data_IF_824181640869
#
_entry.id   IF_824181640869
#
_cell.length_a   1.000
_cell.length_b   1.000
_cell.length_c   1.000
_cell.angle_alpha   90.00
_cell.angle_beta   90.00
_cell.angle_gamma   90.00
#
_symmetry.space_group_name_H-M   'P 1'
#
loop_
_entity.id
_entity.type
_entity.pdbx_description
1 polymer ?
#
# COMPACT_ATOMS: atom_id res chain seq x y z
N UNK A 1 27.17 17.50 -28.57
CA UNK A 1 27.83 16.95 -27.03
C UNK A 1 26.88 17.69 -26.02
N UNK A 2 25.74 17.65 -26.08
CA UNK A 2 24.58 18.32 -25.50
C UNK A 2 23.24 17.57 -25.38
N UNK A 3 23.13 16.45 -26.17
CA UNK A 3 21.83 15.25 -26.27
C UNK A 3 21.98 14.35 -25.22
N UNK A 4 23.11 13.95 -24.71
CA UNK A 4 23.40 12.94 -24.09
C UNK A 4 23.39 12.87 -22.27
N UNK A 5 23.88 14.37 -21.77
CA UNK A 5 23.54 15.04 -20.23
C UNK A 5 21.81 15.27 -20.17
N UNK A 6 21.20 15.42 -21.15
CA UNK A 6 19.63 15.26 -20.83
C UNK A 6 18.98 14.03 -20.36
N UNK A 7 19.71 13.25 -21.27
CA UNK A 7 18.83 12.00 -21.34
C UNK A 7 19.24 10.96 -19.62
N UNK A 8 19.95 11.22 -19.12
CA UNK A 8 20.75 10.60 -17.73
C UNK A 8 19.80 11.16 -16.64
N UNK A 9 18.70 12.54 -16.68
CA UNK A 9 18.23 12.91 -15.23
C UNK A 9 17.14 12.34 -15.44
N UNK A 10 16.52 11.02 -16.83
CA UNK A 10 14.90 10.92 -16.57
C UNK A 10 15.24 9.47 -16.37
N UNK A 11 16.17 8.77 -15.75
CA UNK A 11 16.43 7.33 -15.83
C UNK A 11 16.22 6.94 -14.17
N UNK A 12 16.39 7.63 -13.74
CA UNK A 12 16.50 7.76 -11.93
C UNK A 12 14.78 7.11 -11.61
N UNK A 13 14.09 7.63 -11.96
CA UNK A 13 12.34 7.96 -11.49
C UNK A 13 11.88 6.66 -12.03
N UNK A 14 12.09 5.86 -12.79
CA UNK A 14 10.91 4.70 -12.54
C UNK A 14 10.96 3.71 -11.61
N UNK A 15 11.86 3.14 -10.78
CA UNK A 15 11.77 1.94 -9.83
C UNK A 15 10.97 2.32 -8.34
N UNK A 16 10.78 3.69 -8.17
CA UNK A 16 9.98 4.28 -7.16
C UNK A 16 8.36 4.93 -7.28
N UNK A 17 7.52 4.46 -7.92
CA UNK A 17 6.06 4.80 -8.21
C UNK A 17 5.57 4.33 -6.99
N UNK A 18 5.65 4.61 -5.41
CA UNK A 18 4.96 5.04 -4.60
C UNK A 18 5.24 6.62 -4.15
N UNK A 19 3.73 7.26 -4.58
CA UNK A 19 3.52 8.34 -3.97
C UNK A 19 4.96 9.85 -4.55
N UNK A 20 4.86 9.98 -5.88
CA UNK A 20 5.36 11.46 -6.21
C UNK A 20 3.77 11.90 -5.44
N UNK A 21 4.08 12.64 -5.21
CA UNK A 21 2.94 14.11 -4.98
C UNK A 21 2.62 14.47 -5.91
N UNK A 22 1.61 15.00 -6.27
CA UNK A 22 0.88 15.53 -7.21
C UNK A 22 1.08 16.64 -7.44
N UNK A 23 2.03 17.44 -8.06
CA UNK A 23 2.50 18.86 -8.87
C UNK A 23 1.13 19.53 -9.18
N UNK A 24 0.38 19.93 -7.63
CA UNK A 24 -0.92 20.66 -7.57
C UNK A 24 -0.38 22.00 -7.19
N UNK A 25 0.72 22.83 -7.07
CA UNK A 25 1.00 24.08 -6.91
C UNK A 25 1.23 24.81 -5.50
N UNK A 26 0.99 23.63 -5.09
CA UNK A 26 0.96 23.99 -3.43
C UNK A 26 2.14 24.24 -2.63
N UNK A 27 2.43 25.76 -2.44
CA UNK A 27 3.61 26.06 -1.85
C UNK A 27 3.34 25.89 -0.61
N UNK A 28 4.30 25.45 -0.03
CA UNK A 28 4.81 25.32 1.36
C UNK A 28 4.97 26.75 2.05
N UNK A 29 4.55 26.61 3.56
CA UNK A 29 4.74 27.84 3.94
C UNK A 29 6.03 27.72 4.64
N UNK A 30 6.94 28.64 4.82
CA UNK A 30 8.30 28.55 5.65
C UNK A 30 8.79 28.67 6.81
N UNK A 31 7.82 29.10 7.62
CA UNK A 31 7.33 29.63 8.77
C UNK A 31 6.66 28.28 10.07
N UNK A 32 7.57 27.74 10.57
CA UNK A 32 6.73 26.68 11.38
C UNK A 32 7.58 27.25 13.00
N UNK A 33 7.24 27.91 13.59
CA UNK A 33 7.65 28.05 15.05
C UNK A 33 7.39 27.33 16.24
N UNK A 34 8.15 26.45 16.70
CA UNK A 34 8.13 25.28 17.65
C UNK A 34 7.19 25.74 19.10
N UNK A 35 6.07 25.23 19.12
CA UNK A 35 5.56 25.78 20.63
C UNK A 35 5.85 24.64 21.87
N UNK A 36 6.44 25.22 22.75
CA UNK A 36 7.34 24.20 23.60
C UNK A 36 5.84 23.98 24.90
N UNK A 37 5.96 22.50 24.80
CA UNK A 37 5.54 22.39 25.99
C UNK A 37 5.84 22.47 27.31
N UNK A 38 5.49 22.75 28.36
CA UNK A 38 5.97 22.56 29.63
C UNK A 38 5.20 21.42 30.43
N UNK A 39 6.25 21.24 30.59
CA UNK A 39 6.16 19.54 31.82
C UNK A 39 5.74 19.72 33.23
N UNK A 40 4.77 18.99 33.45
CA UNK A 40 4.04 18.98 34.96
C UNK A 40 4.93 18.57 36.12
N UNK A 41 4.98 19.64 37.57
CA UNK A 41 5.63 19.30 38.34
C UNK A 41 5.28 18.23 39.37
N UNK A 42 6.55 17.71 39.81
CA UNK A 42 6.40 16.87 40.67
C UNK A 42 5.73 17.04 42.33
N UNK A 43 5.56 15.89 42.59
CA UNK A 43 4.58 15.49 43.99
C UNK A 43 5.48 14.33 44.43
N UNK A 44 5.55 14.37 45.93
CA UNK A 44 6.32 13.07 46.31
C UNK A 44 5.89 11.87 47.04
N UNK A 45 6.65 11.34 46.97
CA UNK A 45 6.22 9.47 46.96
C UNK A 45 5.65 9.34 48.89
N UNK A 46 4.86 7.99 48.53
CA UNK A 46 4.70 7.20 49.61
C UNK A 46 5.05 5.75 49.68
N UNK A 47 5.40 4.54 50.26
CA UNK A 47 6.40 3.75 50.55
C UNK A 47 6.12 2.39 50.54
N UNK A 48 6.11 1.36 49.76
CA UNK A 48 6.18 -0.06 49.09
C UNK A 48 5.11 -1.13 50.08
N UNK A 49 4.32 -1.62 48.99
CA UNK A 49 3.65 -2.46 49.35
C UNK A 49 4.39 -3.84 48.19
N UNK A 50 4.94 -4.69 48.20
CA UNK A 50 5.51 -5.58 47.17
C UNK A 50 4.05 -5.77 46.65
N UNK A 51 4.31 -5.32 44.95
CA UNK A 51 3.09 -5.05 43.81
C UNK A 51 3.54 -6.88 43.13
N UNK A 52 2.20 -7.28 42.60
CA UNK A 52 2.17 -8.22 42.05
C UNK A 52 3.08 -7.81 40.65
N UNK A 53 3.56 -9.13 40.33
CA UNK A 53 4.14 -8.82 38.81
C UNK A 53 3.28 -7.86 37.95
N UNK A 54 4.06 -7.17 37.51
CA UNK A 54 3.10 -6.43 36.49
C UNK A 54 2.43 -7.21 35.20
N UNK A 55 1.24 -7.18 35.06
CA UNK A 55 0.72 -7.72 33.54
C UNK A 55 1.36 -6.43 32.96
N UNK A 56 2.20 -7.33 32.01
CA UNK A 56 2.53 -6.96 30.47
C UNK A 56 1.96 -5.91 29.17
N UNK A 57 1.58 -4.19 29.72
CA UNK A 57 0.66 -3.83 29.06
C UNK A 57 1.17 -4.12 27.85
N UNK A 58 0.23 -4.98 26.95
CA UNK A 58 1.11 -5.36 25.12
C UNK A 58 0.57 -4.21 24.83
N UNK A 59 0.35 -2.97 24.81
CA UNK A 59 0.10 -2.13 23.74
C UNK A 59 -0.38 -2.24 22.30
N UNK A 60 -0.18 -1.26 21.57
CA UNK A 60 -0.67 -1.23 20.43
C UNK A 60 -0.04 -2.18 19.16
N UNK A 61 -0.54 -2.51 17.85
CA UNK A 61 0.52 -3.56 17.21
C UNK A 61 1.67 -2.32 16.89
N UNK A 62 3.05 -2.84 16.39
CA UNK A 62 3.83 -3.08 16.01
C UNK A 62 4.40 -3.28 15.14
N UNK A 63 4.39 -3.08 13.64
CA UNK A 63 4.39 -4.14 12.31
C UNK A 63 5.26 -3.41 11.85
N UNK A 64 6.18 -4.17 11.05
CA UNK A 64 7.46 -3.92 9.75
C UNK A 64 6.43 -4.37 8.43
N UNK A 65 6.56 -3.86 7.29
CA UNK A 65 6.18 -4.45 5.90
C UNK A 65 7.97 -5.01 5.44
N UNK A 66 7.60 -6.10 4.83
CA UNK A 66 9.04 -7.00 4.00
C UNK A 66 8.38 -6.94 2.41
N UNK A 67 8.90 -6.02 1.87
CA UNK A 67 8.71 -5.89 0.46
C UNK A 67 9.81 -7.23 0.28
N UNK A 68 9.04 -7.66 -0.80
CA UNK A 68 9.57 -8.45 -1.59
C UNK A 68 10.66 -8.90 -2.34
N UNK A 69 10.65 -7.86 -3.26
CA UNK A 69 11.50 -7.60 -4.20
C UNK A 69 12.61 -6.93 -3.63
N UNK A 70 12.85 -5.77 -2.56
CA UNK A 70 13.76 -5.08 -1.27
C UNK A 70 14.41 -6.19 -0.50
N UNK A 71 13.80 -7.35 -0.19
CA UNK A 71 14.28 -8.18 0.92
C UNK A 71 14.79 -9.15 -0.05
N UNK A 72 14.57 -9.95 -1.34
CA UNK A 72 14.47 -11.14 -1.92
C UNK A 72 15.96 -11.85 -1.42
N UNK A 73 16.85 -11.21 -1.74
CA UNK A 73 18.43 -11.67 -1.72
C UNK A 73 18.28 -12.47 -0.16
N UNK A 74 18.21 -11.93 0.52
CA UNK A 74 17.94 -12.14 2.15
C UNK A 74 16.91 -13.72 2.51
N UNK A 75 16.10 -13.78 1.80
CA UNK A 75 14.64 -14.49 2.09
C UNK A 75 14.31 -15.53 1.01
N UNK A 76 14.84 -15.23 -0.27
CA UNK A 76 14.38 -16.51 -1.55
C UNK A 76 14.78 -17.25 -1.25
N UNK A 77 15.70 -17.58 -0.65
CA UNK A 77 16.69 -18.95 -1.05
C UNK A 77 17.13 -19.30 0.44
N UNK A 78 16.67 -19.12 1.57
CA UNK A 78 17.04 -18.85 3.09
C UNK A 78 16.33 -18.82 4.30
N UNK A 79 15.63 -20.38 5.10
CA UNK A 79 14.37 -20.45 5.92
C UNK A 79 15.49 -19.70 7.08
N UNK A 80 16.54 -20.13 7.39
CA UNK A 80 17.29 -19.53 8.35
C UNK A 80 17.67 -18.08 8.21
N UNK A 81 17.70 -17.66 7.09
CA UNK A 81 17.62 -15.84 7.45
C UNK A 81 16.47 -15.08 7.58
N UNK A 82 15.36 -15.94 7.45
CA UNK A 82 13.82 -15.94 7.64
C UNK A 82 13.82 -15.28 9.14
N UNK A 83 14.22 -17.35 9.73
CA UNK A 83 13.88 -17.56 11.04
C UNK A 83 15.09 -16.70 11.83
N UNK A 84 16.41 -15.62 11.53
CA UNK A 84 16.89 -15.09 12.31
C UNK A 84 16.53 -13.91 12.27
N UNK A 85 16.26 -13.18 11.24
CA UNK A 85 15.20 -11.99 11.10
C UNK A 85 14.40 -11.55 12.17
N UNK A 86 13.78 -12.81 11.99
CA UNK A 86 12.08 -12.72 12.53
C UNK A 86 12.18 -12.92 14.81
N UNK A 87 13.25 -13.67 14.88
CA UNK A 87 13.76 -13.43 15.98
C UNK A 87 14.40 -12.04 16.92
N UNK A 88 15.33 -11.14 15.41
CA UNK A 88 15.79 -10.13 15.86
C UNK A 88 14.63 -9.11 15.81
N UNK A 89 13.43 -9.37 15.05
CA UNK A 89 12.17 -8.16 14.71
C UNK A 89 11.41 -8.61 16.50
N UNK A 90 11.51 -9.91 16.91
CA UNK A 90 10.75 -9.43 18.10
C UNK A 90 11.56 -8.91 19.31
N UNK A 91 13.22 -9.17 19.07
CA UNK A 91 14.01 -8.58 20.06
C UNK A 91 13.60 -7.00 20.13
N UNK A 92 13.41 -6.15 19.21
CA UNK A 92 13.23 -5.05 18.43
C UNK A 92 11.99 -4.65 19.46
N UNK A 93 11.12 -5.46 19.60
CA UNK A 93 10.17 -5.03 20.23
C UNK A 93 8.72 -5.12 18.98
N UNK A 94 8.82 -4.90 17.96
CA UNK A 94 7.61 -5.79 16.81
C UNK A 94 6.63 -6.87 17.51
N UNK A 95 5.48 -6.25 17.23
CA UNK A 95 4.37 -7.99 17.19
C UNK A 95 4.38 -8.34 16.22
N UNK A 96 4.56 -7.96 14.87
CA UNK A 96 4.34 -9.04 13.42
C UNK A 96 4.82 -8.20 12.53
N UNK A 97 4.88 -8.97 11.68
CA UNK A 97 5.29 -8.60 10.19
C UNK A 97 3.94 -8.92 8.88
N UNK A 98 4.16 -7.74 8.14
CA UNK A 98 3.16 -7.99 6.47
C UNK A 98 4.46 -8.50 6.03
N UNK A 99 4.26 -10.14 5.23
CA UNK A 99 5.09 -10.21 4.31
C UNK A 99 4.40 -10.40 2.99
N UNK A 100 5.02 -9.41 1.90
CA UNK A 100 4.33 -9.22 0.57
C UNK A 100 5.03 -10.60 0.23
N UNK A 101 3.91 -11.17 -0.31
CA UNK A 101 3.79 -12.97 -1.28
C UNK A 101 3.73 -13.06 -2.77
N UNK A 102 3.31 -11.70 -3.15
CA UNK A 102 3.11 -11.68 -4.77
C UNK A 102 3.49 -10.09 -4.86
N UNK A 103 4.51 -9.71 -5.38
CA UNK A 103 5.66 -8.41 -6.06
C UNK A 103 4.82 -7.78 -7.26
N UNK A 104 5.34 -6.73 -7.56
CA UNK A 104 4.79 -6.17 -8.96
C UNK A 104 5.04 -7.07 -10.18
N UNK A 105 6.59 -7.56 -9.90
CA UNK A 105 6.76 -8.80 -11.28
C UNK A 105 5.73 -9.70 -11.27
N UNK A 106 4.74 -9.63 -10.29
CA UNK A 106 3.44 -11.00 -9.90
C UNK A 106 4.53 -12.31 -10.40
N UNK A 107 3.38 -13.30 -9.53
CA UNK A 107 4.03 -14.61 -9.38
C UNK A 107 3.99 -14.52 -8.01
N UNK A 108 3.43 -15.93 -7.50
CA UNK A 108 3.27 -16.56 -5.63
C UNK A 108 3.98 -16.44 -5.35
N UNK A 109 4.26 -15.97 -3.77
CA UNK A 109 5.51 -16.94 -2.87
C UNK A 109 4.77 -18.00 -2.16
N UNK A 110 3.73 -18.25 -2.11
CA UNK A 110 2.69 -19.27 -1.81
C UNK A 110 1.98 -20.10 -2.78
N UNK A 111 1.59 -21.47 -2.28
CA UNK A 111 0.73 -22.36 -3.56
C UNK A 111 -0.19 -21.74 -3.67
N UNK A 112 -0.62 -21.82 -4.84
CA UNK A 112 -1.95 -21.86 -5.68
C UNK A 112 -2.11 -22.52 -7.23
N UNK A 113 -3.42 -22.69 -7.23
CA UNK A 113 -3.92 -23.41 -8.58
C UNK A 113 -4.04 -22.24 -9.82
N UNK A 114 -3.74 -20.71 -9.11
CA UNK A 114 -4.60 -20.16 -9.88
C UNK A 114 -3.80 -19.16 -10.81
N UNK A 115 -2.08 -18.85 -10.02
CA UNK A 115 -0.96 -18.13 -10.57
C UNK A 115 0.09 -18.81 -10.45
N UNK A 116 1.10 -19.21 -11.13
CA UNK A 116 2.34 -19.66 -11.09
C UNK A 116 3.72 -19.36 -9.60
N UNK A 117 4.54 -19.92 -9.51
CA UNK A 117 5.42 -19.39 -8.12
C UNK A 117 5.93 -18.34 -9.17
N UNK A 118 6.27 -17.75 -7.75
CA UNK A 118 7.58 -16.18 -7.89
C UNK A 118 9.00 -17.01 -8.28
N UNK A 119 9.84 -17.07 -9.03
CA UNK A 119 10.87 -17.97 -9.71
C UNK A 119 11.84 -16.50 -9.50
N UNK A 120 11.53 -14.93 -10.04
CA UNK A 120 13.11 -14.25 -9.60
C UNK A 120 12.23 -12.64 -9.36
N UNK A 121 12.90 -11.70 -9.59
CA UNK A 121 12.21 -10.55 -9.32
C UNK A 121 13.66 -9.40 -9.72
N UNK A 122 13.13 -8.39 -10.28
CA UNK A 122 13.98 -7.33 -10.75
C UNK A 122 14.50 -6.46 -9.45
N UNK A 123 16.00 -6.20 -9.36
CA UNK A 123 16.00 -5.34 -8.55
C UNK A 123 17.83 -5.10 -8.40
N UNK A 124 17.66 -3.41 -8.08
CA UNK A 124 19.29 -2.93 -8.28
C UNK A 124 20.13 -3.70 -7.44
N UNK A 125 21.13 -4.20 -8.03
CA UNK A 125 21.85 -4.70 -7.45
C UNK A 125 23.70 -4.34 -7.61
N UNK A 126 24.47 -3.15 -7.02
CA UNK A 126 25.71 -2.94 -7.18
C UNK A 126 25.80 -2.37 -8.25
N UNK A 127 25.09 -0.86 -8.68
CA UNK A 127 24.79 -0.46 -9.87
C UNK A 127 24.10 -0.75 -11.34
N UNK A 128 24.03 -2.03 -11.04
CA UNK A 128 22.74 -2.48 -12.19
C UNK A 128 20.98 -3.29 -11.56
N UNK A 129 20.28 -3.07 -12.77
CA UNK A 129 19.34 -3.62 -12.69
C UNK A 129 19.93 -5.14 -12.85
N UNK A 130 19.36 -6.40 -12.09
CA UNK A 130 19.41 -8.29 -12.18
C UNK A 130 18.26 -8.72 -11.31
N UNK A 131 18.08 -10.04 -12.59
CA UNK A 131 17.42 -10.94 -12.03
C UNK A 131 17.99 -11.54 -10.52
N UNK A 132 17.27 -11.34 -9.61
CA UNK A 132 17.75 -12.35 -8.51
C UNK A 132 16.58 -13.52 -8.96
N UNK A 133 16.95 -15.07 -8.50
CA UNK A 133 16.60 -15.98 -8.62
C UNK A 133 16.03 -16.64 -7.59
N UNK A 134 14.99 -17.03 -7.50
CA UNK A 134 14.42 -17.94 -6.62
C UNK A 134 14.78 -19.58 -6.87
N UNK A 135 15.40 -20.37 -6.16
CA UNK A 135 15.81 -21.69 -6.21
C UNK A 135 15.77 -22.61 -5.01
N UNK A 136 15.37 -21.88 -4.21
CA UNK A 136 14.78 -22.50 -3.32
C UNK A 136 13.64 -23.25 -3.49
N UNK A 137 13.03 -24.41 -2.73
CA UNK A 137 11.70 -25.05 -2.96
C UNK A 137 10.77 -25.41 -1.31
N UNK A 138 10.94 -24.74 -0.56
CA UNK A 138 10.50 -24.25 0.48
C UNK A 138 9.29 -23.25 0.54
N UNK A 139 8.33 -23.86 1.10
CA UNK A 139 7.19 -22.65 0.88
C UNK A 139 7.31 -21.44 1.94
N UNK A 140 7.50 -19.95 0.70
CA UNK A 140 7.95 -19.01 1.45
C UNK A 140 7.01 -18.31 2.67
N UNK A 141 5.56 -18.06 1.88
CA UNK A 141 4.98 -17.73 3.01
C UNK A 141 4.65 -18.61 4.43
N UNK A 142 4.68 -19.69 4.53
CA UNK A 142 4.65 -21.22 5.30
C UNK A 142 6.15 -20.80 6.17
N UNK A 143 7.29 -20.59 5.80
CA UNK A 143 8.74 -20.10 6.69
C UNK A 143 8.23 -18.88 7.51
N UNK A 144 7.94 -18.07 6.95
CA UNK A 144 7.23 -16.77 7.58
C UNK A 144 6.67 -17.14 8.87
N UNK A 145 5.21 -17.57 8.71
CA UNK A 145 4.29 -18.44 9.54
C UNK A 145 5.25 -19.41 10.69
N UNK A 146 6.31 -20.54 10.18
CA UNK A 146 6.42 -20.90 11.04
C UNK A 146 7.74 -20.31 12.11
N UNK A 147 8.30 -19.28 11.85
CA UNK A 147 9.30 -18.73 12.48
C UNK A 147 8.44 -17.43 13.27
N UNK A 148 7.22 -16.93 12.55
CA UNK A 148 6.42 -16.38 13.25
C UNK A 148 5.89 -16.27 14.75
N UNK A 149 5.50 -18.12 14.28
CA UNK A 149 4.90 -18.46 15.78
C UNK A 149 5.80 -19.06 16.47
N UNK A 150 7.19 -19.12 16.43
CA UNK A 150 8.69 -19.38 17.40
C UNK A 150 8.66 -18.40 17.78
N UNK A 151 8.90 -17.34 17.61
CA UNK A 151 9.07 -15.91 18.02
C UNK A 151 7.57 -15.16 18.58
N UNK A 152 6.82 -15.60 18.73
CA UNK A 152 5.09 -15.28 18.89
C UNK A 152 5.12 -13.81 18.24
N UNK A 153 4.96 -13.47 17.12
CA UNK A 153 4.58 -12.77 16.05
C UNK A 153 3.90 -12.99 14.91
N UNK A 154 2.66 -11.94 15.15
CA UNK A 154 1.33 -12.16 13.64
C UNK A 154 2.57 -11.89 12.20
N UNK A 155 1.76 -12.58 11.57
CA UNK A 155 1.78 -12.59 10.18
C UNK A 155 0.81 -12.68 9.46
N UNK A 156 0.65 -11.40 8.24
CA UNK A 156 0.29 -10.69 7.75
C UNK A 156 0.93 -11.44 6.13
N UNK A 157 0.28 -11.47 5.25
CA UNK A 157 0.64 -11.70 3.64
C UNK A 157 -0.21 -10.68 3.54
N UNK A 158 0.67 -9.98 2.32
CA UNK A 158 0.14 -8.49 1.33
C UNK A 158 0.45 -9.19 -0.12
N UNK A 159 -0.52 -8.27 -1.03
CA UNK A 159 -0.35 -8.87 -2.42
C UNK A 159 -0.82 -7.86 -3.08
N UNK A 160 -0.31 -7.64 -4.07
CA UNK A 160 0.08 -6.75 -5.46
C UNK A 160 -1.35 -6.69 -5.62
N UNK A 161 -2.71 -6.42 -5.68
CA UNK A 161 -4.11 -7.33 -6.07
C UNK A 161 -4.35 -6.82 -7.41
N UNK A 162 -4.19 -5.71 -8.15
CA UNK A 162 -4.30 -5.15 -9.69
C UNK A 162 -3.08 -5.40 -10.26
N UNK A 163 -1.62 -5.70 -9.97
CA UNK A 163 -0.86 -6.40 -11.24
C UNK A 163 -0.96 -7.68 -11.66
N UNK A 164 -0.97 -6.94 -12.85
CA UNK A 164 -0.87 -8.56 -13.88
C UNK A 164 0.49 -8.72 -14.21
N UNK A 165 1.98 -7.99 -13.87
CA UNK A 165 3.04 -8.06 -14.47
C UNK A 165 3.71 -7.01 -14.27
N UNK A 166 5.42 -7.60 -14.91
CA UNK A 166 6.00 -6.00 -15.22
C UNK A 166 6.90 -6.27 -16.61
N UNK A 167 7.16 -5.29 -17.11
CA UNK A 167 8.50 -5.32 -18.47
C UNK A 167 9.03 -4.19 -17.33
N UNK A 168 10.22 -4.92 -17.04
CA UNK A 168 11.24 -4.79 -16.22
C UNK A 168 12.23 -4.09 -17.22
N UNK A 169 13.28 -2.50 -16.58
CA UNK A 169 13.86 -2.09 -17.22
C UNK A 169 15.15 -1.93 -17.83
N UNK A 170 15.70 -1.83 -18.64
CA UNK A 170 17.23 -2.29 -19.16
C UNK A 170 17.58 -3.84 -20.09
N UNK A 171 16.07 -3.75 -20.43
CA UNK A 171 16.19 -5.13 -21.09
C UNK A 171 15.85 -6.39 -20.21
N UNK A 172 16.07 -6.54 -19.17
CA UNK A 172 16.06 -7.58 -18.36
C UNK A 172 14.78 -8.56 -18.52
N UNK A 173 13.36 -8.00 -19.51
CA UNK A 173 12.39 -8.59 -20.07
C UNK A 173 11.35 -8.39 -19.00
N UNK A 174 10.18 -9.20 -19.40
CA UNK A 174 9.35 -9.21 -18.49
C UNK A 174 8.48 -10.60 -17.31
N UNK A 175 8.12 -10.45 -16.55
CA UNK A 175 7.38 -11.19 -15.74
C UNK A 175 5.99 -11.16 -15.38
N UNK A 176 5.50 -12.27 -15.05
CA UNK A 176 3.74 -11.89 -14.29
C UNK A 176 2.89 -12.79 -15.42
N UNK A 177 1.62 -12.91 -15.26
CA UNK A 177 0.69 -13.73 -15.84
C UNK A 177 0.35 -13.34 -16.95
N UNK A 178 0.33 -11.84 -17.61
CA UNK A 178 -0.26 -11.15 -18.62
C UNK A 178 1.02 -11.21 -19.57
N UNK A 179 2.38 -11.64 -18.95
CA UNK A 179 3.66 -12.40 -19.97
C UNK A 179 3.44 -13.71 -20.30
N UNK A 180 3.25 -14.27 -19.65
CA UNK A 180 3.52 -15.96 -19.38
C UNK A 180 2.40 -16.55 -20.01
N UNK A 181 1.42 -15.93 -20.62
CA UNK A 181 -0.01 -16.46 -21.36
C UNK A 181 -0.79 -17.11 -19.97
N UNK A 182 -0.65 -16.89 -18.44
CA UNK A 182 -1.86 -17.23 -17.78
C UNK A 182 -2.78 -16.49 -17.35
N UNK A 183 -2.65 -14.98 -17.83
CA UNK A 183 -3.72 -13.99 -17.85
C UNK A 183 -3.74 -13.35 -19.32
N UNK A 184 -5.02 -13.50 -19.65
CA UNK A 184 -5.59 -12.73 -21.11
C UNK A 184 -4.73 -11.66 -21.40
N UNK A 185 -4.40 -11.00 -22.42
CA UNK A 185 -3.76 -9.40 -23.00
C UNK A 185 -5.61 -8.63 -22.48
N UNK A 186 -6.76 -9.42 -22.97
CA UNK A 186 -7.48 -8.65 -22.61
C UNK A 186 -8.17 -7.94 -21.04
N UNK A 187 -7.66 -8.79 -20.47
CA UNK A 187 -7.53 -8.61 -18.82
C UNK A 187 -6.93 -7.18 -18.20
N UNK A 188 -5.99 -6.65 -19.39
CA UNK A 188 -4.71 -5.42 -18.84
C UNK A 188 -5.47 -4.19 -18.94
N UNK A 189 -5.30 -3.16 -18.28
CA UNK A 189 -5.87 -1.72 -18.77
C UNK A 189 -5.58 -1.37 -19.99
N UNK A 190 -6.65 -0.44 -20.56
CA UNK A 190 -6.64 0.35 -21.72
C UNK A 190 -6.42 1.79 -21.35
N UNK A 191 -5.11 2.58 -21.69
CA UNK A 191 -4.85 3.83 -21.22
C UNK A 191 -5.21 4.66 -22.49
N UNK A 192 -5.92 5.80 -21.81
CA UNK A 192 -6.74 7.00 -22.69
C UNK A 192 -5.25 7.83 -22.94
N UNK A 193 -4.02 8.00 -23.93
CA UNK A 193 -3.19 8.71 -24.30
C UNK A 193 -3.60 9.86 -25.60
N UNK A 194 -2.50 10.59 -25.41
CA UNK A 194 -2.96 11.64 -26.64
C UNK A 194 -3.00 11.52 -27.58
N UNK A 195 -2.22 9.91 -28.12
CA UNK A 195 -2.00 9.00 -29.35
C UNK A 195 -3.45 7.99 -29.57
N UNK A 196 -4.28 7.99 -28.66
CA UNK A 196 -5.49 7.20 -28.30
C UNK A 196 -5.34 6.19 -27.82
N UNK A 197 -6.16 5.48 -27.60
CA UNK A 197 -6.57 4.26 -26.35
C UNK A 197 -5.15 3.01 -27.06
N UNK A 198 -4.01 2.78 -25.69
CA UNK A 198 -3.19 1.45 -26.03
C UNK A 198 -3.44 0.84 -25.11
N UNK A 199 -3.35 -0.55 -25.02
CA UNK A 199 -3.59 -1.46 -23.66
C UNK A 199 -2.18 -1.56 -23.52
N UNK A 200 -2.07 -1.45 -22.04
CA UNK A 200 -0.65 -1.17 -21.47
C UNK A 200 0.93 -2.36 -21.14
N UNK A 201 0.20 -3.24 -21.85
CA UNK A 201 0.66 -4.53 -22.35
C UNK A 201 2.09 -3.84 -23.83
N UNK A 202 1.32 -2.93 -24.69
CA UNK A 202 2.37 -2.45 -25.92
C UNK A 202 2.73 -0.80 -25.61
N UNK A 203 2.62 -0.89 -24.21
CA UNK A 203 3.58 0.42 -23.68
C UNK A 203 4.64 0.46 -23.15
N UNK A 204 5.67 0.79 -23.13
CA UNK A 204 6.86 1.11 -22.58
C UNK A 204 6.90 0.36 -20.95
N UNK A 205 8.42 -0.12 -20.43
CA UNK A 205 8.97 -0.40 -19.13
C UNK A 205 7.88 0.27 -18.58
N UNK A 206 7.57 -0.89 -17.04
CA UNK A 206 6.51 -0.74 -15.97
C UNK A 206 6.10 -1.59 -15.45
N UNK A 207 5.35 -1.82 -14.32
CA UNK A 207 3.97 -2.30 -14.10
C UNK A 207 3.18 -2.29 -14.58
N UNK A 208 2.31 -3.22 -15.31
CA UNK A 208 0.88 -3.67 -15.65
C UNK A 208 -0.12 -4.06 -15.25
N UNK A 209 -1.27 -3.30 -15.07
CA UNK A 209 -2.39 -3.56 -14.44
C UNK A 209 -3.48 -4.46 -15.15
N UNK A 210 -4.09 -5.07 -13.96
CA UNK A 210 -5.49 -5.56 -14.47
C UNK A 210 -6.49 -5.18 -14.76
N UNK A 211 -7.54 -5.00 -15.08
CA UNK A 211 -8.91 -4.05 -15.04
C UNK A 211 -10.11 -5.02 -14.09
N UNK A 212 -9.97 -3.93 -13.41
CA UNK A 212 -10.59 -4.18 -11.66
C UNK A 212 -12.56 -3.85 -12.24
N UNK A 213 -12.62 -4.08 -13.56
CA UNK A 213 -14.12 -3.58 -14.00
C UNK A 213 -14.50 -5.23 -14.84
N UNK A 214 -13.23 -5.97 -14.85
CA UNK A 214 -13.74 -7.08 -15.56
C UNK A 214 -13.97 -8.43 -14.77
N UNK A 215 -14.77 -8.99 -14.93
CA UNK A 215 -15.24 -10.24 -14.13
C UNK A 215 -14.53 -11.07 -14.25
N UNK A 216 -13.74 -11.70 -14.97
CA UNK A 216 -12.66 -12.27 -15.06
C UNK A 216 -11.87 -12.46 -14.84
N UNK A 217 -11.08 -11.04 -14.16
CA UNK A 217 -10.10 -10.47 -13.42
C UNK A 217 -10.13 -10.76 -12.20
N UNK A 218 -11.69 -10.64 -11.86
CA UNK A 218 -12.56 -10.57 -9.98
C UNK A 218 -12.15 -12.10 -9.96
N UNK A 219 -13.03 -12.79 -10.48
CA UNK A 219 -12.97 -14.26 -10.26
C UNK A 219 -11.18 -15.12 -10.17
N UNK A 220 -10.62 -14.44 -11.04
CA UNK A 220 -9.33 -14.94 -11.16
C UNK A 220 -8.76 -14.41 -9.49
N UNK A 221 -8.81 -13.25 -9.30
CA UNK A 221 -8.28 -12.51 -7.99
C UNK A 221 -8.90 -13.29 -6.78
N UNK A 222 -10.59 -13.55 -6.96
CA UNK A 222 -10.75 -14.22 -5.89
C UNK A 222 -10.28 -15.02 -5.38
N UNK A 223 -10.01 -16.65 -6.39
CA UNK A 223 -9.31 -17.92 -7.13
C UNK A 223 -7.96 -17.79 -5.82
N UNK A 224 -7.07 -16.88 -6.04
CA UNK A 224 -6.04 -16.41 -5.52
C UNK A 224 -6.12 -16.35 -3.98
N UNK A 225 -6.99 -15.23 -3.41
CA UNK A 225 -7.53 -15.05 -2.26
C UNK A 225 -8.02 -16.34 -1.51
N UNK A 226 -8.62 -17.41 -2.53
CA UNK A 226 -8.95 -18.35 -1.74
C UNK A 226 -8.34 -18.99 -0.89
N UNK A 227 -6.70 -19.35 -1.48
CA UNK A 227 -5.83 -20.26 -1.34
C UNK A 227 -4.84 -19.08 -0.45
N UNK A 228 -4.94 -18.10 -0.57
CA UNK A 228 -4.13 -17.85 0.39
C UNK A 228 -5.16 -17.86 2.28
N UNK A 229 -6.32 -17.98 1.77
CA UNK A 229 -6.94 -17.97 3.02
C UNK A 229 -7.07 -19.09 3.91
N UNK A 230 -6.24 -20.13 3.07
CA UNK A 230 -6.29 -21.40 3.87
C UNK A 230 -4.58 -21.19 4.60
N UNK A 231 -3.85 -20.42 4.41
CA UNK A 231 -2.53 -20.22 5.48
C UNK A 231 -3.25 -19.66 6.72
N UNK A 232 -2.46 -20.21 7.77
CA UNK A 232 -2.22 -19.95 8.98
C UNK A 232 -1.78 -18.20 9.51
N UNK A 233 -2.31 -17.13 8.74
CA UNK A 233 -1.91 -16.03 8.69
C UNK A 233 -2.84 -15.09 9.41
N UNK A 234 -2.63 -14.08 10.43
CA UNK A 234 -2.95 -13.58 11.22
C UNK A 234 -4.19 -12.56 10.25
N UNK A 235 -3.60 -11.92 9.33
CA UNK A 235 -4.41 -11.26 7.80
C UNK A 235 -3.57 -11.23 6.74
N UNK A 236 -4.57 -10.75 5.82
CA UNK A 236 -4.60 -10.42 4.23
C UNK A 236 -4.81 -8.90 3.94
N UNK A 237 -3.57 -8.82 3.40
CA UNK A 237 -3.30 -7.01 3.32
C UNK A 237 -3.61 -6.61 1.25
N UNK A 238 -4.56 -6.44 0.82
CA UNK A 238 -4.41 -5.67 -0.55
C UNK A 238 -3.72 -4.79 -0.78
N UNK A 239 -2.51 -5.21 -1.32
CA UNK A 239 -1.86 -3.33 -1.84
C UNK A 239 -2.13 -3.55 -3.13
N UNK A 240 -1.83 -2.15 -3.85
CA UNK A 240 -2.14 -1.97 -5.05
C UNK A 240 -3.64 -2.49 -5.95
N UNK A 241 -5.00 -2.32 -5.26
CA UNK A 241 -6.43 -2.87 -5.11
C UNK A 241 -6.85 -1.52 -5.95
N UNK A 242 -6.81 -1.35 -6.81
CA UNK A 242 -7.25 -0.13 -7.39
C UNK A 242 -6.85 0.06 -9.27
N UNK A 243 -6.88 1.07 -9.71
CA UNK A 243 -6.37 1.48 -11.24
C UNK A 243 -5.54 1.51 -11.01
N UNK A 244 -4.45 1.53 -12.31
CA UNK A 244 -2.62 1.26 -12.83
C UNK A 244 -2.38 2.80 -12.95
N UNK A 245 -1.01 2.80 -12.59
CA UNK A 245 -0.44 4.18 -12.39
C UNK A 245 -0.77 5.26 -13.05
N UNK A 246 -1.32 5.09 -14.44
CA UNK A 246 -1.54 6.09 -15.53
C UNK A 246 -3.21 7.10 -14.56
N UNK A 247 -3.74 6.11 -13.47
CA UNK A 247 -5.05 7.15 -12.44
C UNK A 247 -5.98 7.51 -13.66
N UNK A 248 -5.73 8.46 -13.62
CA UNK A 248 -7.56 8.98 -14.65
C UNK A 248 -7.36 8.72 -15.97
N UNK A 249 -6.76 8.27 -16.51
CA UNK A 249 -6.59 8.04 -17.40
C UNK A 249 -6.52 5.97 -17.82
N UNK A 250 -7.38 5.61 -16.67
CA UNK A 250 -7.45 4.46 -17.29
C UNK A 250 -8.85 4.22 -16.26
N UNK A 251 -9.30 2.94 -16.56
CA UNK A 251 -9.19 1.48 -17.74
C UNK A 251 -10.34 1.97 -18.37
N UNK A 252 -9.95 2.15 -19.87
CA UNK A 252 -10.71 2.74 -20.91
C UNK A 252 -11.26 1.66 -22.09
N UNK A 253 -10.67 0.49 -21.55
CA UNK A 253 -11.14 -0.73 -22.34
C UNK A 253 -12.86 -0.93 -23.05
N UNK A 254 -13.00 -1.67 -23.78
CA UNK A 254 -14.59 -1.83 -24.00
C UNK A 254 -14.83 -2.84 -23.20
N UNK A 255 -14.25 -3.44 -22.10
CA UNK A 255 -15.23 -3.73 -20.94
C UNK A 255 -15.79 -2.94 -20.03
N UNK A 256 -14.90 -2.22 -19.90
CA UNK A 256 -15.25 -0.07 -19.15
C UNK A 256 -16.07 0.34 -19.62
N UNK A 257 -16.10 0.57 -20.79
CA UNK A 257 -17.20 1.03 -22.02
C UNK A 257 -18.86 0.56 -21.47
N UNK A 258 -18.44 -0.72 -21.61
CA UNK A 258 -20.09 -1.74 -21.84
C UNK A 258 -20.63 -1.42 -20.38
N UNK A 259 -19.69 -1.90 -19.17
CA UNK A 259 -20.13 -1.90 -17.97
C UNK A 259 -20.47 -0.11 -17.46
N UNK A 260 -19.96 0.54 -18.06
CA UNK A 260 -19.68 1.99 -17.66
C UNK A 260 -21.43 2.55 -18.19
N UNK A 261 -21.79 2.06 -19.83
CA UNK A 261 -23.01 2.74 -20.34
C UNK A 261 -23.91 1.83 -19.57
N UNK A 262 -23.77 0.46 -18.81
CA UNK A 262 -25.13 -0.17 -18.32
C UNK A 262 -25.11 0.60 -17.28
N UNK A 263 -23.63 1.32 -16.34
CA UNK A 263 -23.93 1.87 -14.76
C UNK A 263 -25.06 3.26 -15.20
N UNK A 264 -24.90 3.64 -16.05
CA UNK A 264 -25.23 5.18 -16.54
C UNK A 264 -26.73 5.24 -17.27
N UNK A 265 -26.97 3.83 -17.78
CA UNK A 265 -28.55 3.63 -18.11
C UNK A 265 -28.40 4.57 -19.65
N UNK A 266 -27.28 4.67 -20.28
CA UNK A 266 -27.03 4.73 -21.87
C UNK A 266 -25.84 5.23 -22.49
N UNK A 267 -25.93 4.85 -23.59
CA UNK A 267 -24.68 4.59 -24.50
C UNK A 267 -23.93 6.65 -24.58
N UNK A 268 -22.64 5.63 -24.19
CA UNK A 268 -21.41 7.15 -24.80
C UNK A 268 -20.91 6.85 -25.93
N UNK A 269 -21.58 8.06 -27.09
CA UNK A 269 -21.37 8.33 -28.52
C UNK A 269 -19.78 8.69 -28.63
N UNK A 270 -19.36 9.37 -27.78
CA UNK A 270 -18.00 9.31 -28.29
C UNK A 270 -17.22 8.90 -27.31
N UNK A 271 -16.65 7.78 -26.87
CA UNK A 271 -15.75 7.07 -26.17
C UNK A 271 -14.30 7.11 -26.09
N UNK A 272 -13.48 7.68 -25.56
CA UNK A 272 -13.84 8.13 -24.22
C UNK A 272 -14.27 9.74 -24.27
N UNK A 273 -13.98 10.16 -25.40
CA UNK A 273 -14.01 11.89 -25.51
C UNK A 273 -15.21 12.32 -24.91
N UNK A 274 -16.35 11.72 -24.39
CA UNK A 274 -17.38 12.29 -23.61
C UNK A 274 -17.18 12.61 -21.84
N UNK A 275 -16.05 11.41 -21.60
CA UNK A 275 -15.60 11.42 -20.11
C UNK A 275 -14.26 12.17 -20.26
N UNK A 276 -13.29 11.85 -20.76
CA UNK A 276 -12.10 12.79 -20.78
C UNK A 276 -11.47 13.09 -22.60
N UNK A 277 -11.01 13.86 -22.48
CA UNK A 277 -10.50 14.16 -23.98
C UNK A 277 -9.39 13.85 -24.03
N UNK A 278 -8.38 12.61 -25.29
CA UNK A 278 -7.38 12.15 -25.51
C UNK A 278 -5.91 12.80 -24.72
N UNK A 279 -5.33 11.88 -23.84
CA UNK A 279 -4.34 12.13 -22.98
C UNK A 279 -4.76 12.85 -21.81
N UNK A 280 -5.82 13.57 -21.67
CA UNK A 280 -6.21 13.85 -20.21
C UNK A 280 -6.39 13.30 -18.94
N UNK A 281 -5.17 13.63 -17.95
CA UNK A 281 -4.75 13.41 -16.97
C UNK A 281 -5.28 14.40 -15.30
N UNK A 282 -6.24 15.38 -15.68
CA UNK A 282 -6.83 16.02 -14.59
C UNK A 282 -8.56 16.36 -14.90
N UNK A 283 -9.39 16.47 -14.26
CA UNK A 283 -10.52 16.42 -14.10
C UNK A 283 -10.94 17.85 -14.83
N UNK A 284 -11.71 18.16 -15.28
CA UNK A 284 -12.32 19.63 -15.83
C UNK A 284 -12.46 20.65 -15.05
N UNK A 285 -12.42 21.75 -14.99
CA UNK A 285 -13.11 23.15 -14.54
C UNK A 285 -14.11 23.66 -15.42
N UNK A 286 -15.36 23.54 -14.36
CA UNK A 286 -15.74 22.80 -13.68
C UNK A 286 -16.14 21.31 -13.68
N UNK A 287 -15.74 20.32 -12.81
CA UNK A 287 -16.04 19.14 -13.29
C UNK A 287 -17.64 18.77 -14.25
N UNK A 288 -17.38 17.74 -15.17
CA UNK A 288 -18.48 17.40 -16.07
C UNK A 288 -19.41 16.27 -15.00
N UNK A 289 -20.72 16.53 -15.87
CA UNK A 289 -21.52 15.36 -14.76
C UNK A 289 -20.96 13.68 -15.81
N UNK A 290 -20.14 13.64 -16.67
CA UNK A 290 -19.90 12.28 -17.03
C UNK A 290 -18.37 11.99 -15.92
N UNK A 291 -17.39 12.89 -15.92
CA UNK A 291 -16.48 12.87 -14.77
C UNK A 291 -16.71 12.48 -13.63
N UNK A 292 -17.98 12.80 -13.42
CA UNK A 292 -18.96 12.57 -11.65
C UNK A 292 -19.31 11.15 -11.62
N UNK A 293 -19.78 10.51 -12.71
CA UNK A 293 -20.12 9.50 -13.08
C UNK A 293 -18.91 8.30 -13.17
N UNK A 294 -18.34 8.89 -13.87
CA UNK A 294 -16.52 7.92 -14.02
C UNK A 294 -16.18 7.45 -12.91
N UNK A 295 -15.91 8.45 -12.25
CA UNK A 295 -15.57 8.87 -10.60
C UNK A 295 -16.04 7.86 -9.89
N UNK A 296 -17.51 8.01 -9.93
CA UNK A 296 -18.50 6.71 -9.18
C UNK A 296 -18.25 5.72 -9.60
N UNK A 297 -18.39 5.12 -11.19
CA UNK A 297 -18.12 3.90 -11.76
C UNK A 297 -16.94 3.61 -10.93
N UNK A 298 -15.60 3.88 -11.38
CA UNK A 298 -14.51 3.47 -10.74
C UNK A 298 -14.49 3.09 -9.61
N UNK A 299 -14.84 4.35 -8.37
CA UNK A 299 -15.00 3.33 -6.65
C UNK A 299 -15.76 2.27 -6.52
N UNK A 300 -17.37 2.28 -7.50
CA UNK A 300 -17.88 1.35 -7.24
C UNK A 300 -17.39 0.06 -7.99
N UNK A 301 -16.24 0.18 -8.59
CA UNK A 301 -15.97 -1.60 -8.71
C UNK A 301 -14.95 -2.04 -8.20
N UNK A 302 -13.91 -0.83 -7.41
CA UNK A 302 -13.46 -1.44 -6.40
C UNK A 302 -14.09 -1.88 -4.46
N UNK A 303 -14.79 -1.55 -4.44
CA UNK A 303 -15.94 -1.30 -3.80
C UNK A 303 -16.34 -2.49 -3.52
N UNK A 304 -17.49 -3.16 -4.85
CA UNK A 304 -17.86 -4.30 -5.13
C UNK A 304 -16.39 -5.68 -5.35
N UNK A 305 -15.25 -5.39 -5.48
CA UNK A 305 -14.28 -6.20 -5.74
C UNK A 305 -13.89 -6.52 -3.66
N UNK A 306 -13.98 -5.41 -3.03
CA UNK A 306 -13.62 -5.65 -1.32
C UNK A 306 -14.59 -6.34 -0.83
N UNK A 307 -16.13 -5.91 -1.16
CA UNK A 307 -16.91 -6.64 -0.53
C UNK A 307 -16.81 -8.52 -0.89
N UNK A 308 -17.02 -8.63 -1.95
CA UNK A 308 -16.58 -10.17 -2.40
C UNK A 308 -15.42 -10.05 -2.14
N UNK A 309 -14.16 -9.87 -2.00
CA UNK A 309 -13.20 -10.18 -1.25
C UNK A 309 -13.06 -10.68 0.40
N UNK A 310 -13.56 -9.77 1.28
CA UNK A 310 -13.97 -10.01 1.99
C UNK A 310 -14.44 -11.27 2.17
N UNK A 311 -15.71 -11.48 1.40
CA UNK A 311 -16.38 -12.54 1.35
C UNK A 311 -16.25 -13.71 1.23
N UNK A 312 -14.81 -14.17 0.04
CA UNK A 312 -14.54 -14.84 -0.15
C UNK A 312 -13.26 -15.16 1.23
N UNK A 313 -12.58 -14.75 1.60
CA UNK A 313 -11.70 -14.67 2.79
C UNK A 313 -12.37 -15.26 3.85
N UNK A 314 -13.38 -14.77 4.51
CA UNK A 314 -14.23 -15.17 5.26
C UNK A 314 -14.56 -16.70 5.66
N UNK A 315 -15.23 -16.84 4.24
CA UNK A 315 -15.70 -18.04 4.01
C UNK A 315 -15.06 -19.54 4.20
N UNK A 316 -13.52 -18.70 4.02
CA UNK A 316 -12.25 -20.10 3.68
C UNK A 316 -12.04 -20.34 5.41
N UNK A 317 -11.88 -18.91 5.65
CA UNK A 317 -10.98 -19.08 7.45
C UNK A 317 -11.70 -17.50 7.57
N UNK A 318 -12.95 -17.55 8.90
CA UNK A 318 -13.41 -16.29 9.21
C UNK A 318 -12.83 -15.58 10.26
N UNK A 319 -11.49 -16.29 10.81
CA UNK A 319 -10.72 -15.77 12.07
C UNK A 319 -9.17 -14.88 11.06
N UNK A 320 -9.25 -14.85 9.82
CA UNK A 320 -8.37 -13.95 8.94
C UNK A 320 -8.50 -12.56 9.26
N UNK A 321 -8.51 -11.70 9.28
CA UNK A 321 -8.65 -10.32 9.54
C UNK A 321 -8.17 -10.08 7.52
N UNK A 322 -8.97 -9.33 7.20
CA UNK A 322 -9.18 -8.96 5.76
C UNK A 322 -9.19 -7.87 5.87
N UNK A 323 -8.47 -6.69 4.91
CA UNK A 323 -8.12 -5.37 4.91
C UNK A 323 -7.37 -5.27 3.71
N UNK A 324 -6.71 -3.79 3.63
CA UNK A 324 -5.95 -3.11 2.55
C UNK A 324 -5.03 -2.42 2.94
N UNK A 325 -3.80 -1.89 2.38
CA UNK A 325 -3.01 -0.91 2.02
C UNK A 325 -3.47 -0.10 1.04
N UNK A 326 -3.80 1.66 1.74
CA UNK A 326 -3.67 2.27 0.92
C UNK A 326 -2.64 3.73 1.70
N UNK A 327 -2.60 4.62 0.43
CA UNK A 327 -1.98 6.02 1.10
C UNK A 327 -3.05 6.95 1.58
N UNK A 328 -2.40 7.65 2.71
CA UNK A 328 -3.56 8.59 3.62
C UNK A 328 -3.58 9.49 2.92
N UNK A 329 -3.27 9.82 1.58
CA UNK A 329 -3.43 10.94 1.24
C UNK A 329 -4.58 11.03 0.31
N UNK A 330 -5.97 11.13 1.74
CA UNK A 330 -7.29 10.72 0.73
C UNK A 330 -7.66 11.86 -0.47
N UNK A 331 -7.17 12.98 -0.11
CA UNK A 331 -7.68 14.24 -1.35
C UNK A 331 -7.17 14.17 -2.69
N UNK A 332 -6.59 13.21 -3.04
CA UNK A 332 -5.84 13.24 -4.41
C UNK A 332 -6.06 11.05 -4.16
N UNK A 333 -6.58 10.76 -3.73
CA UNK A 333 -6.83 8.83 -3.84
C UNK A 333 -7.94 8.95 -5.27
N UNK A 334 -8.78 9.31 -5.31
CA UNK A 334 -9.87 9.32 -5.93
C UNK A 334 -8.82 9.05 -8.10
N UNK A 335 -8.07 10.08 -7.86
CA UNK A 335 -6.75 9.90 -9.17
C UNK A 335 -6.87 7.88 -9.27
N UNK A 336 -6.73 7.23 -8.63
CA UNK A 336 -6.52 6.15 -8.52
C UNK A 336 -7.70 4.88 -8.93
N UNK A 337 -8.99 5.77 -8.85
CA UNK A 337 -10.54 5.00 -8.68
C UNK A 337 -11.17 4.27 -7.31
N UNK A 338 -10.06 4.84 -6.16
CA UNK A 338 -10.52 4.21 -4.69
C UNK A 338 -11.02 5.63 -3.84
N UNK A 339 -11.97 4.98 -3.48
CA UNK A 339 -13.14 5.42 -1.83
C UNK A 339 -12.56 4.68 -0.91
N UNK A 340 -11.50 4.59 0.13
CA UNK A 340 -11.23 3.59 1.00
C UNK A 340 -11.47 4.30 2.24
N UNK A 341 -12.60 5.64 2.33
CA UNK A 341 -13.57 5.83 3.41
C UNK A 341 -14.19 4.79 3.77
N UNK A 342 -15.20 4.75 5.24
CA UNK A 342 -16.48 4.75 5.29
C UNK A 342 -17.68 5.48 4.47
N UNK A 343 -18.20 4.40 4.20
CA UNK A 343 -19.68 4.96 3.30
C UNK A 343 -20.51 5.79 3.88
N UNK A 344 -19.74 6.41 5.34
CA UNK A 344 -21.06 6.92 5.98
C UNK A 344 -19.96 8.21 5.84
N UNK A 345 -18.52 8.31 5.50
CA UNK A 345 -18.20 9.71 5.61
C UNK A 345 -18.34 10.83 4.24
N UNK A 346 -18.75 11.49 4.46
CA UNK A 346 -19.32 12.61 3.39
C UNK A 346 -17.84 13.06 2.39
N UNK A 347 -17.58 12.22 1.18
CA UNK A 347 -16.71 12.63 0.78
C UNK A 347 -16.59 13.99 -0.24
N UNK A 348 -17.97 14.58 -0.18
CA UNK A 348 -17.92 16.23 -0.45
C UNK A 348 -16.78 17.20 0.46
N UNK A 349 -16.73 16.37 1.64
CA UNK A 349 -15.68 17.45 2.38
C UNK A 349 -14.04 17.48 1.57
N UNK A 350 -14.01 16.26 1.07
CA UNK A 350 -12.24 16.35 0.33
C UNK A 350 -12.72 16.52 -0.79
N UNK A 351 -13.86 16.32 -1.76
CA UNK A 351 -13.98 16.59 -3.24
C UNK A 351 -15.05 17.09 -3.58
N UNK A 352 -15.16 18.67 -3.60
CA UNK A 352 -16.36 19.27 -4.11
C UNK A 352 -17.01 18.74 -4.96
N UNK A 353 -16.82 18.15 -6.15
CA UNK A 353 -17.41 17.58 -6.95
C UNK A 353 -17.94 16.26 -6.63
N UNK A 354 -18.12 15.05 -5.56
CA UNK A 354 -18.35 14.35 -4.72
C UNK A 354 -20.00 14.26 -4.09
N UNK A 355 -20.51 13.11 -4.97
CA UNK A 355 -22.01 13.37 -4.54
C UNK A 355 -22.11 12.09 -3.46
N UNK A 356 -23.31 11.65 -2.98
CA UNK A 356 -24.00 10.53 -1.75
C UNK A 356 -23.73 9.47 -2.27
N UNK A 357 -23.82 9.71 -3.79
CA UNK A 357 -23.55 7.98 -4.51
C UNK A 357 -22.32 7.48 -4.41
N UNK A 358 -21.26 8.84 -4.36
CA UNK A 358 -20.00 8.04 -4.60
C UNK A 358 -19.19 8.09 -3.34
N UNK A 359 -20.12 8.63 -2.00
CA UNK A 359 -19.21 8.27 -0.80
C UNK A 359 -20.25 6.94 -0.71
N UNK A 360 -21.08 6.65 -0.84
CA UNK A 360 -21.61 4.90 -0.48
C UNK A 360 -20.59 4.17 -0.78
N UNK A 361 -19.95 4.16 -1.96
CA UNK A 361 -19.02 3.26 -2.34
C UNK A 361 -17.69 3.67 -1.75
N UNK A 362 -17.67 3.85 -0.38
CA UNK A 362 -16.53 3.86 0.61
C UNK A 362 -16.34 2.39 1.10
N UNK A 363 -15.33 1.58 1.02
CA UNK A 363 -15.48 0.10 1.32
C UNK A 363 -14.65 -0.41 2.84
N UNK A 364 -14.72 0.91 3.64
CA UNK A 364 -13.52 0.29 4.81
C UNK A 364 -14.82 -0.28 5.89
N UNK A 365 -15.76 -0.24 5.60
CA UNK A 365 -16.63 -1.65 6.24
C UNK A 365 -16.74 -3.13 6.12
N UNK A 366 -16.07 -3.22 4.97
CA UNK A 366 -15.92 -4.26 4.35
C UNK A 366 -14.63 -4.58 4.95
N UNK A 367 -13.50 -4.18 5.40
CA UNK A 367 -12.18 -4.24 6.21
C UNK A 367 -12.50 -4.90 7.42
N UNK A 368 -11.67 -5.66 8.08
CA UNK A 368 -11.43 -6.15 9.34
C UNK A 368 -9.69 -4.90 10.15
N UNK A 369 -9.30 -4.64 9.08
CA UNK A 369 -7.94 -3.76 9.15
C UNK A 369 -7.73 -3.10 7.95
N UNK A 370 -7.12 -1.54 8.42
CA UNK A 370 -6.40 -0.54 7.33
C UNK A 370 -4.96 -0.49 7.38
N UNK A 371 -4.18 -0.59 6.63
CA UNK A 371 -2.83 -0.21 6.46
C UNK A 371 -2.89 1.20 6.13
N UNK A 372 -2.06 2.10 6.42
CA UNK A 372 -2.16 3.71 5.81
C UNK A 372 -0.54 4.22 5.84
N UNK A 373 -0.65 4.41 4.72
CA UNK A 373 0.85 5.20 4.45
C UNK A 373 0.88 6.45 5.19
N UNK A 374 1.15 6.81 5.96
CA UNK A 374 1.72 8.23 6.53
C UNK A 374 3.11 8.78 5.72
N UNK A 375 3.03 8.89 4.65
CA UNK A 375 4.46 9.06 3.84
C UNK A 375 5.16 10.78 3.79
N UNK A 376 5.41 10.97 4.74
CA UNK A 376 6.09 12.35 5.04
C UNK A 376 7.20 12.77 5.15
N UNK A 377 7.95 14.01 4.83
CA UNK A 377 9.22 14.05 5.06
C UNK A 377 9.57 14.01 6.57
N UNK A 378 11.20 13.47 6.26
CA UNK A 378 11.73 14.13 8.23
C UNK A 378 11.34 15.74 8.58
N UNK A 379 11.00 16.27 7.95
CA UNK A 379 10.60 17.54 8.58
C UNK A 379 9.04 17.71 8.65
N UNK A 380 8.49 16.74 8.61
CA UNK A 380 6.70 16.88 8.48
C UNK A 380 6.54 15.45 9.61
N UNK A 381 6.81 15.56 10.66
CA UNK A 381 6.22 14.36 11.42
C UNK A 381 4.91 14.57 12.28
N UNK A 382 4.85 15.87 13.10
CA UNK A 382 4.10 16.44 13.51
C UNK A 382 3.50 17.70 12.89
N UNK A 383 1.77 17.39 13.09
CA UNK A 383 1.02 18.59 12.75
C UNK A 383 -0.60 18.10 12.51
N UNK A 384 -1.38 19.11 11.39
CA UNK A 384 -2.76 18.50 11.56
C UNK A 384 -2.92 18.44 10.27
N UNK A 385 -1.91 19.09 9.62
CA UNK A 385 -2.13 19.05 7.97
C UNK A 385 -1.81 17.12 7.47
N UNK A 386 -3.10 17.24 6.32
CA UNK A 386 -2.21 15.91 5.33
C UNK A 386 -1.24 15.26 5.10
N UNK A 387 -0.42 16.05 4.76
CA UNK A 387 1.13 16.01 4.21
C UNK A 387 2.14 15.74 5.43
N UNK A 388 1.21 15.60 6.90
CA UNK A 388 2.21 15.22 7.99
C UNK A 388 2.20 13.88 8.83
N UNK A 389 3.10 13.20 9.48
CA UNK A 389 2.39 11.56 9.66
C UNK A 389 1.75 11.52 10.56
N UNK A 390 1.69 12.73 11.65
CA UNK A 390 0.51 12.68 12.66
C UNK A 390 -0.84 13.39 11.99
N UNK A 391 -0.90 14.04 11.06
CA UNK A 391 -1.48 14.70 10.49
C UNK A 391 -2.68 13.82 9.35
N UNK A 392 -2.09 12.88 8.99
CA UNK A 392 -2.61 11.54 8.02
C UNK A 392 -3.20 10.62 9.45
N UNK A 393 -2.38 9.62 10.04
CA UNK A 393 -3.23 9.27 11.15
C UNK A 393 -4.62 9.91 11.94
N UNK A 394 -4.26 11.16 11.90
CA UNK A 394 -5.58 11.68 12.66
C UNK A 394 -6.30 11.84 11.91
N UNK A 395 -6.36 12.30 10.48
CA UNK A 395 -7.39 12.75 9.05
C UNK A 395 -7.86 11.49 9.37
N UNK A 396 -7.26 9.74 8.88
CA UNK A 396 -8.13 9.03 8.64
C UNK A 396 -9.03 8.03 10.30
N UNK A 397 -8.80 8.68 11.48
CA UNK A 397 -10.13 8.91 11.88
C UNK A 397 -11.10 8.76 11.40
N UNK A 398 -11.42 10.31 10.97
CA UNK A 398 -12.24 10.70 10.58
C UNK A 398 -13.31 10.08 9.22
N UNK A 399 -12.28 9.53 8.53
CA UNK A 399 -12.38 8.99 7.22
C UNK A 399 -13.03 7.66 7.24
N UNK A 400 -12.93 6.82 8.45
CA UNK A 400 -13.27 5.51 8.64
C UNK A 400 -14.36 5.78 9.41
N UNK A 401 -14.63 7.09 10.13
CA UNK A 401 -15.67 7.19 11.12
C UNK A 401 -16.26 5.91 12.35
N UNK A 402 -14.74 5.25 12.26
CA UNK A 402 -15.04 3.99 13.34
C UNK A 402 -15.12 2.65 12.54
N UNK A 403 -15.82 2.39 11.45
CA UNK A 403 -16.43 1.27 10.51
C UNK A 403 -14.99 0.17 10.56
N UNK A 404 -13.72 0.87 11.14
CA UNK A 404 -12.51 -0.34 11.17
C UNK A 404 -11.50 0.74 12.07
N UNK A 405 -10.47 -0.19 12.49
CA UNK A 405 -9.59 -0.17 13.33
C UNK A 405 -8.28 -0.08 12.12
N UNK A 406 -7.50 1.31 12.29
CA UNK A 406 -5.83 1.28 11.19
C UNK A 406 -4.50 1.57 12.00
N UNK A 407 -3.69 1.21 11.21
CA UNK A 407 -2.59 1.21 11.60
C UNK A 407 -1.50 1.89 10.49
N UNK A 408 -0.97 2.89 11.02
CA UNK A 408 -0.94 4.02 10.56
C UNK A 408 1.04 3.44 10.44
N UNK A 409 2.13 4.49 9.57
CA UNK A 409 3.12 3.96 9.45
C UNK A 409 4.16 4.90 8.26
N UNK A 410 5.03 5.26 8.64
CA UNK A 410 6.26 5.75 7.68
C UNK A 410 6.73 4.91 6.71
N UNK A 411 7.23 5.56 5.85
CA UNK A 411 8.38 4.60 4.79
C UNK A 411 9.75 5.80 4.98
N UNK A 412 10.39 5.16 5.64
CA UNK A 412 12.01 5.49 6.50
C UNK A 412 13.02 5.25 5.26
N UNK A 413 12.82 4.52 4.00
CA UNK A 413 14.16 4.65 3.35
C UNK A 413 13.59 5.94 1.82
N UNK A 414 12.39 5.66 1.54
CA UNK A 414 11.91 6.28 0.36
C UNK A 414 11.23 8.11 0.21
N UNK A 415 11.00 8.09 1.50
CA UNK A 415 10.14 9.37 1.71
C UNK A 415 11.10 10.70 1.96
N UNK A 416 11.31 11.86 1.51
CA UNK A 416 12.42 13.08 1.96
C UNK A 416 12.93 13.14 2.67
N UNK A 417 14.20 13.00 2.86
CA UNK A 417 14.99 13.27 4.20
C UNK A 417 15.28 11.90 4.75
N UNK A 418 15.00 10.83 3.96
CA UNK A 418 15.04 9.19 4.77
C UNK A 418 15.92 8.34 3.62
N UNK A 419 16.37 8.78 2.55
CA UNK A 419 16.91 8.19 1.08
C UNK A 419 18.25 8.12 1.73
N UNK A 420 18.99 8.71 2.85
CA UNK A 420 20.34 8.50 3.36
C UNK A 420 20.87 7.82 4.38
N UNK A 421 19.55 7.51 4.85
CA UNK A 421 19.87 6.89 6.26
C UNK A 421 20.17 8.04 7.63
N UNK A 422 20.96 7.88 8.68
CA UNK A 422 21.01 8.50 9.55
C UNK A 422 19.81 9.16 10.13
N UNK A 423 18.61 9.01 10.58
CA UNK A 423 17.36 9.05 10.88
C UNK A 423 17.27 8.56 12.03
N UNK A 424 18.31 7.51 12.76
CA UNK A 424 17.71 7.06 14.11
C UNK A 424 17.05 7.65 14.88
N UNK A 425 17.19 8.94 14.92
CA UNK A 425 16.82 10.13 16.36
C UNK A 425 15.70 10.35 16.24
N UNK A 426 15.11 10.38 14.89
CA UNK A 426 13.85 10.79 14.96
C UNK A 426 12.68 9.69 14.94
N UNK A 427 13.11 8.09 15.29
CA UNK A 427 12.38 6.95 15.70
C UNK A 427 11.33 7.28 16.58
N UNK A 428 11.84 7.87 17.82
CA UNK A 428 10.90 8.18 19.07
C UNK A 428 9.53 9.07 18.80
N UNK A 429 10.01 10.33 17.57
CA UNK A 429 9.02 11.51 17.30
C UNK A 429 7.92 10.69 16.23
N UNK A 430 8.43 9.84 15.31
CA UNK A 430 7.58 8.80 14.18
C UNK A 430 6.86 8.10 14.87
N UNK A 431 7.34 7.09 15.60
CA UNK A 431 6.79 6.23 16.62
C UNK A 431 5.43 7.30 17.26
N UNK A 432 5.53 7.80 17.78
CA UNK A 432 4.52 8.71 18.91
C UNK A 432 3.47 9.30 17.78
N UNK A 433 4.17 10.09 16.50
CA UNK A 433 3.36 10.99 15.63
C UNK A 433 2.62 9.79 15.07
N UNK A 434 2.82 8.06 15.11
CA UNK A 434 1.84 7.26 14.19
C UNK A 434 1.28 6.29 15.17
N UNK A 435 1.85 5.98 16.24
CA UNK A 435 1.01 4.77 16.89
C UNK A 435 -0.13 5.32 17.66
N UNK A 436 0.02 6.54 18.33
CA UNK A 436 -0.55 7.12 19.06
C UNK A 436 -2.00 7.85 18.87
N UNK A 437 -1.74 8.56 17.16
CA UNK A 437 -2.89 8.57 16.49
C UNK A 437 -3.49 7.87 15.31
N UNK A 438 -3.10 6.53 15.65
CA UNK A 438 -3.67 4.99 14.92
C UNK A 438 -4.30 4.84 15.81
N UNK A 439 -5.71 3.68 15.48
CA UNK A 439 -6.40 2.93 16.39
C UNK A 439 -5.73 1.73 16.74
N UNK A 440 -5.42 0.94 15.67
CA UNK A 440 -4.57 -0.35 15.45
C UNK A 440 -3.03 -0.53 16.10
N UNK A 441 -2.25 0.64 15.69
CA UNK A 441 -1.22 0.46 15.77
C UNK A 441 -0.30 1.48 14.92
N UNK A 442 0.78 0.70 14.59
CA UNK A 442 1.91 1.47 13.48
C UNK A 442 2.54 0.95 12.71
N UNK A 443 2.90 1.08 11.74
CA UNK A 443 3.63 0.17 10.92
C UNK A 443 5.03 0.42 10.50
N UNK A 444 6.20 0.00 10.29
CA UNK A 444 7.18 0.64 9.38
C UNK A 444 7.25 0.19 8.23
N UNK A 445 7.50 1.06 6.60
CA UNK A 445 8.08 0.61 5.68
C UNK A 445 9.38 0.64 5.20
N UNK A 446 10.33 0.27 4.97
CA UNK A 446 10.20 -1.33 5.10
C UNK A 446 11.46 -2.08 5.94
N UNK A 447 12.14 -3.44 5.81
CA UNK A 447 12.48 -3.95 6.70
C UNK A 447 14.23 -3.75 6.07
N UNK A 448 14.33 -3.65 4.88
CA UNK A 448 15.52 -3.75 3.61
C UNK A 448 15.95 -2.53 4.71
N UNK A 449 15.18 -1.48 4.83
CA UNK A 449 15.45 0.32 5.50
C UNK A 449 16.18 -0.13 6.81
N UNK A 450 15.29 -0.89 7.86
CA UNK A 450 16.25 -1.13 8.96
C UNK A 450 17.73 -1.53 9.08
N UNK A 451 17.18 -2.87 7.75
CA UNK A 451 18.77 -3.82 8.00
C UNK A 451 19.82 -2.73 7.54
N UNK A 452 19.77 -1.85 6.49
CA UNK A 452 20.51 -0.90 5.79
C UNK A 452 20.82 0.12 6.30
N UNK A 453 19.98 0.75 7.23
CA UNK A 453 20.40 2.30 7.69
C UNK A 453 20.79 1.55 9.40
N UNK A 454 20.73 0.43 9.50
CA UNK A 454 20.97 -0.28 11.12
C UNK A 454 20.36 0.43 12.23
N UNK A 455 18.93 0.83 11.84
CA UNK A 455 18.02 1.16 13.28
C UNK A 455 17.27 0.77 14.10
N UNK A 456 17.67 -0.54 13.86
CA UNK A 456 17.06 -1.72 14.89
C UNK A 456 17.39 -1.08 16.67
N UNK A 457 18.44 -0.36 17.08
CA UNK A 457 18.64 -0.05 18.66
C UNK A 457 17.72 1.44 18.68
N UNK A 458 17.12 2.45 17.54
CA UNK A 458 16.38 3.57 17.62
C UNK A 458 15.20 2.96 17.37
N UNK A 459 14.75 1.58 16.95
CA UNK A 459 13.19 1.61 17.56
C UNK A 459 13.33 0.83 18.28
N UNK A 460 13.70 -0.19 18.64
CA UNK A 460 13.69 -0.90 20.05
C UNK A 460 13.36 0.13 21.39
N UNK A 461 14.62 1.32 21.17
CA UNK A 461 14.43 2.63 22.83
C UNK A 461 13.32 3.39 21.85
N UNK A 462 12.93 3.57 20.66
CA UNK A 462 11.28 4.36 20.75
C UNK A 462 10.15 3.39 21.19
N UNK A 463 10.07 1.93 21.10
CA UNK A 463 9.26 0.99 21.12
C UNK A 463 8.78 1.10 22.37
N UNK A 464 10.13 1.25 23.30
CA UNK A 464 10.22 0.91 24.84
C UNK A 464 9.76 2.13 25.58
N UNK A 465 10.31 3.10 24.69
CA UNK A 465 9.59 4.96 25.33
C UNK A 465 8.10 4.39 25.14
N UNK A 466 7.39 3.89 24.13
CA UNK A 466 5.61 4.39 24.02
C UNK A 466 5.53 3.44 24.96
N UNK A 467 5.81 2.26 25.50
CA UNK A 467 5.26 1.14 26.07
C UNK A 467 5.81 1.25 27.57
N UNK A 468 6.30 1.86 28.03
CA UNK A 468 6.82 3.19 29.26
C UNK A 468 5.77 4.04 29.69
N UNK A 469 5.15 4.55 28.29
CA UNK A 469 3.93 5.41 28.29
C UNK A 469 2.72 4.91 28.44
N UNK A 470 2.50 3.41 28.63
CA UNK A 470 1.08 3.25 28.90
C UNK A 470 0.76 2.95 30.31
#
# INVERSE_FOLDING_TARGET
MNIMRKLLLLLSVVAFVACEKPDDGYIWPDNWSEEEKQEPEDNPQEPDKEDPKPETKEGKDRLVWIDAAANFKDYANSEKNIAADMKRLKETGFTGVIVEVRPTTAGLLFKSDFEGPLTQVDAWVTGAYKWLKRTADFDYLQAFIDAGKAEGLDVYAAINTMVGGKQCPYGLGSSGPLFDGSAKKEWASVINTADGLVNCMDMAEGTKFLNPANDEVVDYLLGILEDLAAYDVKGIILDRCRYDDFELQSDFSEVSRKKFEEYIGKEVKNWPGDIFAPGADKLSSPVSQMQVKWMEFRAKNIHDFMEKASARVHSVNPDVHFGAYVGAWYSSYYYSGVNWASPSYNAKSAYTWATSEYSSYGYADHCDIMIIGAYASTKSIYGSNEWTMEGFCKRAKNIFAGDVPYIGGPDIGNSTGFENGGQGSLMPKIVDACINNSTGGMFFFDLCHIKMYDYWNDIKKAFDQYLESL
#
